data_IF_378340089457
#
_entry.id   IF_378340089457
#
_cell.length_a   1.000
_cell.length_b   1.000
_cell.length_c   1.000
_cell.angle_alpha   90.00
_cell.angle_beta   90.00
_cell.angle_gamma   90.00
#
_symmetry.space_group_name_H-M   'P 1'
#
loop_
_entity.id
_entity.type
_entity.pdbx_description
1 polymer ?
#
# COMPACT_ATOMS: atom_id res chain seq x y z
N UNK A 1 42.32 -50.13 25.76
CA UNK A 1 41.78 -48.41 25.20
C UNK A 1 41.41 -47.83 26.60
N UNK A 2 42.00 -46.69 27.13
CA UNK A 2 41.38 -46.14 28.53
C UNK A 2 40.17 -45.67 28.67
N UNK A 3 39.41 -45.67 29.49
CA UNK A 3 37.90 -44.74 29.45
C UNK A 3 38.13 -43.20 28.85
N UNK A 4 39.48 -42.55 29.39
CA UNK A 4 39.86 -41.25 29.54
C UNK A 4 39.78 -41.41 27.49
N UNK A 5 40.47 -42.14 26.84
CA UNK A 5 40.25 -41.43 26.01
C UNK A 5 38.69 -41.71 24.44
N UNK A 6 38.38 -42.74 25.41
CA UNK A 6 36.84 -43.47 24.88
C UNK A 6 35.90 -41.91 25.07
N UNK A 7 36.18 -41.19 26.29
CA UNK A 7 35.64 -39.97 27.04
C UNK A 7 35.50 -38.70 25.89
N UNK A 8 37.47 -38.68 25.70
CA UNK A 8 37.60 -37.50 24.79
C UNK A 8 37.06 -37.46 23.59
N UNK A 9 36.67 -39.04 22.58
CA UNK A 9 36.33 -39.22 21.33
C UNK A 9 34.66 -38.59 21.21
N UNK A 10 34.08 -39.34 22.41
CA UNK A 10 32.55 -39.08 22.50
C UNK A 10 32.46 -37.79 22.89
N UNK A 11 33.43 -36.52 23.12
CA UNK A 11 33.08 -35.14 23.17
C UNK A 11 33.15 -34.69 22.48
N UNK A 12 34.23 -35.18 21.11
CA UNK A 12 34.67 -34.14 20.19
C UNK A 12 33.67 -34.59 18.80
N UNK A 13 32.76 -36.03 19.08
CA UNK A 13 31.84 -36.20 18.15
C UNK A 13 30.47 -35.44 18.95
N UNK A 14 30.51 -34.84 19.59
CA UNK A 14 29.17 -33.72 20.25
C UNK A 14 29.20 -33.15 19.80
N UNK A 15 30.52 -32.20 19.47
CA UNK A 15 30.82 -31.23 19.21
C UNK A 15 31.00 -30.90 17.52
N UNK A 16 31.52 -32.29 17.22
CA UNK A 16 30.84 -32.12 15.61
C UNK A 16 29.32 -32.07 15.21
N UNK A 17 28.93 -32.98 15.68
CA UNK A 17 27.30 -32.86 15.75
C UNK A 17 26.81 -31.61 16.17
N UNK A 18 27.20 -30.53 17.13
CA UNK A 18 26.76 -29.21 17.49
C UNK A 18 26.94 -28.34 16.00
N UNK A 19 28.50 -28.26 15.79
CA UNK A 19 28.79 -27.58 14.71
C UNK A 19 27.79 -27.79 13.29
N UNK A 20 27.98 -29.20 12.77
CA UNK A 20 26.94 -29.23 11.63
C UNK A 20 25.82 -29.06 11.74
N UNK A 21 24.69 -29.17 12.76
CA UNK A 21 23.42 -28.88 13.13
C UNK A 21 23.34 -26.71 13.36
N UNK A 22 25.17 -26.47 13.51
CA UNK A 22 24.47 -24.68 13.49
C UNK A 22 25.06 -23.95 12.50
N UNK A 23 25.11 -24.60 11.13
CA UNK A 23 24.77 -23.80 9.78
C UNK A 23 24.11 -23.80 9.19
N UNK A 24 23.07 -22.84 10.31
CA UNK A 24 21.73 -22.62 10.08
C UNK A 24 21.85 -21.16 8.90
N UNK A 25 21.64 -21.46 7.52
CA UNK A 25 21.41 -20.23 6.69
C UNK A 25 21.01 -19.19 7.01
N UNK A 26 21.51 -18.16 7.40
CA UNK A 26 21.31 -16.77 7.70
C UNK A 26 20.34 -16.82 6.46
N UNK A 27 19.41 -16.94 5.90
CA UNK A 27 18.78 -16.10 5.08
C UNK A 27 18.49 -14.38 4.95
N UNK A 28 19.31 -13.76 4.54
CA UNK A 28 18.90 -11.98 4.97
C UNK A 28 17.43 -12.26 3.89
N UNK A 29 16.26 -11.91 5.03
CA UNK A 29 15.09 -11.58 4.29
C UNK A 29 14.97 -10.31 3.74
N UNK A 30 14.87 -10.46 2.17
CA UNK A 30 14.86 -9.15 1.45
C UNK A 30 13.45 -8.50 1.21
N UNK A 31 13.25 -7.70 2.32
CA UNK A 31 12.14 -6.80 2.66
C UNK A 31 12.04 -6.47 1.24
N UNK A 32 11.09 -7.19 0.57
CA UNK A 32 10.43 -6.52 -0.79
C UNK A 32 9.86 -5.47 -0.73
N UNK A 33 10.01 -4.27 -0.60
CA UNK A 33 9.45 -2.80 -0.52
C UNK A 33 8.43 -3.29 -1.68
N UNK A 34 7.38 -3.10 -1.44
CA UNK A 34 6.49 -3.36 -2.58
C UNK A 34 6.30 -1.89 -2.95
N UNK A 35 6.69 -1.74 -3.77
CA UNK A 35 6.38 -0.16 -4.69
C UNK A 35 5.47 -0.06 -5.24
N UNK A 36 4.22 0.75 -4.30
CA UNK A 36 2.38 0.44 -4.98
C UNK A 36 2.75 2.12 -6.06
N UNK A 37 2.83 1.85 -6.92
CA UNK A 37 2.68 3.25 -7.75
C UNK A 37 1.21 2.68 -8.85
N UNK A 38 0.05 3.26 -9.22
CA UNK A 38 -0.75 2.78 -9.91
C UNK A 38 -1.40 4.06 -10.96
N UNK A 39 -1.92 3.79 -11.98
CA UNK A 39 -2.14 4.81 -12.64
C UNK A 39 -3.55 4.40 -13.58
N UNK A 40 -4.52 5.19 -13.74
CA UNK A 40 -5.93 4.90 -14.61
C UNK A 40 -6.31 6.37 -15.61
N UNK A 41 -6.24 6.15 -16.52
CA UNK A 41 -7.03 7.13 -17.65
C UNK A 41 -5.76 8.13 -17.82
N UNK A 42 -6.18 9.52 -17.51
CA UNK A 42 -5.21 10.69 -17.11
C UNK A 42 -4.50 10.45 -15.88
N UNK A 43 -5.40 9.85 -14.85
CA UNK A 43 -4.65 10.04 -13.71
C UNK A 43 -3.49 9.24 -13.49
N UNK A 44 -1.93 10.00 -13.05
CA UNK A 44 -0.90 9.03 -12.85
C UNK A 44 -0.57 9.14 -11.32
N UNK A 45 0.68 7.78 -11.28
CA UNK A 45 1.47 8.22 -10.30
C UNK A 45 0.87 7.85 -8.55
N UNK A 46 -0.66 7.10 -8.71
CA UNK A 46 -1.72 6.60 -7.72
C UNK A 46 -0.74 6.07 -6.81
N UNK A 47 -0.40 6.83 -5.30
CA UNK A 47 0.75 5.67 -4.95
C UNK A 47 -0.01 5.88 -3.16
N UNK A 48 0.70 5.76 -2.07
CA UNK A 48 0.23 6.10 -0.81
C UNK A 48 -0.29 7.42 -0.50
N UNK A 49 -1.22 7.64 0.56
CA UNK A 49 -2.45 7.02 0.74
C UNK A 49 -2.81 6.40 -0.36
N UNK A 50 -3.25 7.01 -1.12
CA UNK A 50 -4.64 6.30 -2.03
C UNK A 50 -3.92 4.96 -2.64
N UNK A 51 -5.27 4.36 -3.08
CA UNK A 51 -5.08 3.13 -3.75
C UNK A 51 -6.48 3.16 -4.71
N UNK A 52 -6.33 2.20 -5.98
CA UNK A 52 -6.98 1.92 -7.08
C UNK A 52 -7.36 0.48 -6.23
N UNK A 53 -8.87 0.19 -6.68
CA UNK A 53 -9.29 -0.71 -6.44
C UNK A 53 -8.80 -2.01 -7.25
N UNK A 54 -8.34 -3.26 -7.02
CA UNK A 54 -8.09 -3.77 -7.06
C UNK A 54 -6.21 -4.05 -6.85
N UNK A 55 -5.85 -2.94 -6.65
CA UNK A 55 -4.22 -2.66 -5.93
C UNK A 55 -4.21 -3.70 -5.21
N UNK A 56 -2.84 -4.47 -4.95
CA UNK A 56 -2.42 -5.22 -4.06
C UNK A 56 -3.01 -4.47 -2.72
N UNK A 57 -2.52 -6.04 -1.45
CA UNK A 57 -2.72 -5.53 -0.05
C UNK A 57 -1.22 -4.68 0.09
N UNK A 58 -1.35 -3.94 1.06
CA UNK A 58 -0.40 -2.74 1.60
C UNK A 58 -0.48 -1.57 1.14
N UNK A 59 -0.90 -2.03 -0.48
CA UNK A 59 -0.76 -0.67 -0.86
C UNK A 59 -1.62 0.15 -0.78
N UNK A 60 -1.55 1.98 -0.51
CA UNK A 60 -2.78 2.98 0.33
C UNK A 60 -3.91 2.08 1.27
N UNK A 61 -4.87 3.19 1.64
CA UNK A 61 -5.47 2.85 3.08
C UNK A 61 -6.89 2.28 1.90
N UNK A 62 -7.51 1.18 2.65
CA UNK A 62 -8.88 0.84 2.43
C UNK A 62 -9.86 1.61 2.37
N UNK A 63 -9.86 2.75 3.21
CA UNK A 63 -11.33 3.52 3.22
C UNK A 63 -10.75 4.54 2.16
N UNK A 64 -9.31 5.09 1.39
CA UNK A 64 -9.12 6.34 0.83
C UNK A 64 -8.89 5.38 -0.69
N UNK A 65 -9.34 4.04 -1.05
CA UNK A 65 -9.97 3.37 -2.10
C UNK A 65 -10.27 4.28 -3.15
N UNK A 66 -9.69 4.52 -4.12
CA UNK A 66 -11.16 5.44 -5.71
C UNK A 66 -11.04 4.18 -6.42
N UNK A 67 -12.21 4.12 -7.13
CA UNK A 67 -12.92 3.42 -7.88
C UNK A 67 -12.86 3.57 -9.39
N UNK A 68 -12.39 2.90 -10.16
CA UNK A 68 -12.33 3.58 -11.46
C UNK A 68 -13.80 3.08 -12.57
N UNK A 69 -14.30 4.26 -12.78
CA UNK A 69 -15.16 4.11 -14.34
C UNK A 69 -14.73 4.79 -15.26
N UNK A 70 -15.53 3.86 -16.63
CA UNK A 70 -14.99 4.30 -18.00
C UNK A 70 -13.91 5.60 -18.02
N UNK A 71 -12.64 5.34 -17.63
CA UNK A 71 -11.38 5.64 -17.36
C UNK A 71 -11.48 6.97 -16.86
N UNK A 72 -12.15 6.97 -16.08
CA UNK A 72 -12.59 7.61 -14.64
C UNK A 72 -12.06 7.27 -13.52
N UNK A 73 -11.70 7.94 -12.75
CA UNK A 73 -11.19 7.76 -11.05
C UNK A 73 -12.44 8.27 -10.48
N UNK A 74 -13.38 7.46 -9.45
CA UNK A 74 -14.37 8.71 -8.71
C UNK A 74 -13.76 8.76 -7.55
N UNK A 75 -13.81 9.96 -7.16
CA UNK A 75 -14.05 10.19 -5.49
C UNK A 75 -15.40 10.13 -4.89
N UNK A 76 -15.42 9.91 -4.24
CA UNK A 76 -16.96 9.96 -3.31
C UNK A 76 -17.16 10.58 -1.73
N UNK A 77 -17.69 11.73 -2.18
CA UNK A 77 -17.55 12.81 -0.83
C UNK A 77 -18.97 13.34 -0.72
N UNK A 78 -19.31 13.55 0.59
CA UNK A 78 -20.75 14.07 1.41
C UNK A 78 -21.85 13.50 0.43
N UNK A 79 -21.36 12.49 -0.08
CA UNK A 79 -22.78 11.93 -1.05
C UNK A 79 -22.47 12.27 -2.34
N UNK A 80 -21.90 13.14 -2.80
CA UNK A 80 -21.46 13.42 -4.22
C UNK A 80 -20.50 12.47 -4.96
N UNK A 81 -20.94 12.25 -6.18
CA UNK A 81 -19.07 12.13 -7.17
C UNK A 81 -18.57 13.05 -8.17
N UNK A 82 -17.36 12.65 -7.68
CA UNK A 82 -16.33 13.77 -8.81
C UNK A 82 -15.43 12.85 -9.39
N UNK A 83 -15.16 13.16 -10.44
CA UNK A 83 -14.14 12.81 -11.33
C UNK A 83 -12.85 13.47 -11.16
N UNK A 84 -11.96 12.26 -10.17
CA UNK A 84 -10.23 12.65 -10.09
C UNK A 84 -9.63 13.11 -11.13
N UNK A 85 -8.99 14.51 -11.19
CA UNK A 85 -8.42 14.93 -12.39
C UNK A 85 -6.50 14.83 -11.79
N UNK A 86 -6.27 15.37 -10.46
CA UNK A 86 -4.67 15.24 -10.22
C UNK A 86 -5.11 15.07 -9.59
N UNK A 87 -3.91 14.14 -8.82
CA UNK A 87 -3.10 14.09 -6.92
C UNK A 87 -1.89 14.70 -7.02
N UNK A 88 -1.60 15.71 -6.27
CA UNK A 88 -0.87 16.33 -5.96
C UNK A 88 0.12 16.23 -4.74
N UNK A 89 1.06 15.09 -4.08
CA UNK A 89 1.79 14.63 -3.26
C UNK A 89 2.22 16.03 -2.79
N UNK A 90 3.08 16.57 -3.41
CA UNK A 90 3.75 18.07 -2.97
C UNK A 90 3.33 18.54 -2.64
N UNK A 91 1.84 18.88 -2.83
CA UNK A 91 0.87 20.66 -2.40
C UNK A 91 -0.13 20.07 -1.46
N UNK A 92 -0.15 18.28 -1.15
CA UNK A 92 -1.01 17.81 -0.20
C UNK A 92 -2.56 17.60 -0.89
N UNK A 93 -3.18 18.04 -2.70
CA UNK A 93 -4.11 18.26 -2.64
C UNK A 93 -4.40 17.19 -3.72
N UNK A 94 -5.80 17.43 -3.78
CA UNK A 94 -6.48 16.57 -5.35
C UNK A 94 -7.27 17.74 -5.84
N UNK A 95 -7.36 17.76 -6.84
CA UNK A 95 -8.21 18.07 -7.68
C UNK A 95 -9.23 17.25 -8.75
N UNK A 96 -10.33 17.80 -8.44
CA UNK A 96 -11.87 17.29 -8.45
C UNK A 96 -12.64 17.84 -9.77
N UNK A 97 -13.83 17.31 -10.23
CA UNK A 97 -14.52 18.11 -10.95
C UNK A 97 -15.74 17.47 -10.96
N UNK A 98 -16.60 17.83 -10.28
CA UNK A 98 -18.16 17.16 -9.97
C UNK A 98 -18.79 16.63 -11.43
N UNK A 99 -19.21 15.20 -11.17
CA UNK A 99 -20.03 14.36 -12.52
C UNK A 99 -20.79 15.10 -13.41
N UNK A 100 -21.93 15.49 -13.06
CA UNK A 100 -23.30 16.27 -13.11
C UNK A 100 -22.94 17.71 -13.47
N UNK A 101 -21.80 18.01 -13.55
CA UNK A 101 -21.22 19.55 -14.12
C UNK A 101 -20.44 18.75 -15.32
N UNK A 102 -19.62 18.02 -15.16
CA UNK A 102 -18.37 17.07 -16.56
C UNK A 102 -19.30 17.04 -17.14
N UNK A 103 -20.66 16.45 -17.32
CA UNK A 103 -21.31 15.97 -17.99
C UNK A 103 -22.52 16.69 -18.99
N UNK A 104 -21.90 18.00 -18.77
CA UNK A 104 -22.88 19.33 -19.70
C UNK A 104 -23.60 19.94 -18.84
N UNK A 105 -24.24 19.73 -17.53
CA UNK A 105 -25.34 20.14 -16.91
C UNK A 105 -24.66 21.44 -16.39
N UNK A 106 -24.96 22.71 -17.30
CA UNK A 106 -24.57 23.27 -16.62
C UNK A 106 -25.40 24.29 -15.31
N UNK A 107 -25.54 23.46 -14.69
CA UNK A 107 -26.41 23.48 -13.28
C UNK A 107 -25.25 23.82 -11.64
N UNK A 108 -25.39 24.43 -11.02
CA UNK A 108 -24.38 24.81 -10.27
C UNK A 108 -24.67 23.76 -9.07
N UNK A 109 -23.35 23.40 -8.97
CA UNK A 109 -23.23 22.60 -8.00
C UNK A 109 -24.55 22.83 -7.02
N UNK A 110 -24.83 21.03 -6.94
CA UNK A 110 -25.89 20.62 -6.02
C UNK A 110 -25.19 21.40 -4.82
N UNK A 111 -24.47 20.82 -4.16
CA UNK A 111 -24.34 20.49 -2.87
C UNK A 111 -22.36 21.46 -2.49
N UNK A 112 -22.48 22.57 -1.48
CA UNK A 112 -21.21 23.13 -0.86
C UNK A 112 -20.59 21.66 -0.80
N UNK A 113 -19.26 21.75 -1.04
CA UNK A 113 -17.98 21.10 -0.61
C UNK A 113 -17.93 21.82 0.91
N UNK A 114 -17.90 21.71 1.81
CA UNK A 114 -17.98 21.82 3.35
C UNK A 114 -16.64 20.77 3.73
N UNK A 115 -15.52 20.96 4.04
CA UNK A 115 -14.26 20.29 4.68
C UNK A 115 -14.70 20.38 5.92
N UNK A 116 -15.79 19.94 6.43
CA UNK A 116 -16.02 20.25 8.18
C UNK A 116 -16.04 18.97 8.86
N UNK A 117 -15.98 17.74 8.42
CA UNK A 117 -15.94 16.73 9.34
C UNK A 117 -14.04 15.78 8.58
N UNK A 118 -13.03 16.18 9.38
CA UNK A 118 -12.42 15.56 9.77
C UNK A 118 -11.22 16.21 10.38
N UNK A 119 -11.56 16.79 11.35
CA UNK A 119 -10.98 16.88 12.77
C UNK A 119 -12.72 16.93 14.21
N UNK A 120 -12.38 15.60 14.03
CA UNK A 120 -13.21 15.69 15.41
C UNK A 120 -13.27 14.37 15.87
N UNK A 121 -12.51 13.62 16.73
CA UNK A 121 -12.13 12.67 17.45
C UNK A 121 -11.70 11.10 16.71
#
# INVERSE_FOLDING_TARGET
>A
MSSEEASIFSTFLLFLLMFVFSTGEIEARKVEVQMCSSSYGDVKNISYHFRLKGDPAGCGHPELQLPCESNKIILEFNSAKYYVKRISYDKCTISVAEVNLANGSCSLPYKSFSLSAAYHD
#
